data_IF_449342972917
#
_entry.id   IF_449342972917
#
_cell.length_a   1.000
_cell.length_b   1.000
_cell.length_c   1.000
_cell.angle_alpha   90.00
_cell.angle_beta   90.00
_cell.angle_gamma   90.00
#
_symmetry.space_group_name_H-M   'P 1'
#
loop_
_entity.id
_entity.type
_entity.pdbx_description
1 polymer ?
#
# COMPACT_ATOMS: atom_id res chain seq x y z
N UNK A 1 -16.56 17.47 -50.73
CA UNK A 1 -16.43 18.30 -49.48
C UNK A 1 -16.59 17.67 -48.47
N UNK A 2 -15.30 17.52 -48.19
CA UNK A 2 -14.98 17.02 -46.79
C UNK A 2 -15.11 17.43 -45.28
N UNK A 3 -15.70 16.93 -44.54
CA UNK A 3 -15.38 17.39 -42.78
C UNK A 3 -14.89 16.26 -42.36
N UNK A 4 -13.99 16.92 -41.57
CA UNK A 4 -12.53 15.60 -40.91
C UNK A 4 -13.17 15.33 -39.42
N UNK A 5 -13.61 14.16 -39.47
CA UNK A 5 -13.59 13.85 -37.94
C UNK A 5 -12.60 13.47 -37.22
N UNK A 6 -12.72 14.29 -36.55
CA UNK A 6 -11.58 14.58 -35.25
C UNK A 6 -11.98 13.40 -34.20
N UNK A 7 -11.04 12.52 -34.02
CA UNK A 7 -11.03 11.34 -33.21
C UNK A 7 -11.35 11.75 -31.80
N UNK A 8 -12.39 11.17 -31.31
CA UNK A 8 -12.49 11.27 -29.62
C UNK A 8 -11.33 10.72 -28.73
N UNK A 9 -10.18 10.26 -29.33
CA UNK A 9 -9.09 9.70 -28.65
C UNK A 9 -7.97 11.22 -28.28
N UNK A 10 -8.19 12.35 -29.12
CA UNK A 10 -7.46 13.25 -29.19
C UNK A 10 -7.74 14.53 -28.24
N UNK A 11 -9.02 14.26 -28.02
CA UNK A 11 -9.80 14.86 -26.85
C UNK A 11 -9.26 14.55 -25.15
N UNK A 12 -9.28 13.34 -25.05
CA UNK A 12 -8.41 12.65 -23.97
C UNK A 12 -6.73 13.14 -23.68
N UNK A 13 -6.87 12.83 -24.42
CA UNK A 13 -4.55 13.33 -25.04
C UNK A 13 -4.67 14.65 -24.55
N UNK A 14 -5.34 15.43 -24.45
CA UNK A 14 -5.12 16.88 -24.26
C UNK A 14 -5.48 17.15 -22.76
N UNK A 15 -6.32 16.80 -22.26
CA UNK A 15 -7.18 16.81 -20.89
C UNK A 15 -6.29 16.81 -19.85
N UNK A 16 -5.47 15.53 -20.11
CA UNK A 16 -4.32 14.17 -19.24
C UNK A 16 -3.15 15.47 -19.17
N UNK A 17 -2.70 16.31 -20.21
CA UNK A 17 -1.47 16.91 -20.13
C UNK A 17 -1.62 18.40 -19.02
N UNK A 18 -2.89 19.09 -19.39
CA UNK A 18 -2.94 20.17 -18.79
C UNK A 18 -3.05 19.74 -17.06
N UNK A 19 -3.72 18.67 -16.72
CA UNK A 19 -3.80 18.25 -15.41
C UNK A 19 -2.75 18.11 -14.90
N UNK A 20 -1.69 17.46 -15.47
CA UNK A 20 -0.40 16.90 -15.33
C UNK A 20 0.93 18.14 -15.11
N UNK A 21 0.34 19.27 -15.55
CA UNK A 21 1.28 20.36 -15.41
C UNK A 21 0.58 21.37 -14.28
N UNK A 22 -0.20 21.55 -14.15
CA UNK A 22 -1.28 22.75 -12.96
C UNK A 22 -0.68 21.83 -11.60
N UNK A 23 -0.50 19.83 -11.30
CA UNK A 23 0.01 19.61 -10.37
C UNK A 23 1.22 19.63 -10.11
N UNK A 24 2.11 19.85 -10.93
CA UNK A 24 3.57 20.34 -10.38
C UNK A 24 3.36 21.97 -9.85
N UNK A 25 2.95 23.04 -10.12
CA UNK A 25 2.86 24.08 -9.73
C UNK A 25 1.94 24.04 -8.17
N UNK A 26 1.44 23.44 -7.73
CA UNK A 26 1.22 23.20 -6.14
C UNK A 26 2.21 22.24 -5.48
N UNK A 27 2.73 21.57 -5.70
CA UNK A 27 3.71 20.79 -4.94
C UNK A 27 4.71 21.35 -4.10
N UNK A 28 5.23 22.71 -5.11
CA UNK A 28 6.00 23.64 -4.43
C UNK A 28 5.50 23.92 -3.12
N UNK A 29 4.54 24.54 -3.16
CA UNK A 29 4.29 24.98 -1.93
C UNK A 29 3.83 24.62 -0.27
N UNK A 30 4.17 23.25 0.01
CA UNK A 30 3.10 22.89 1.08
C UNK A 30 4.61 21.34 1.95
N UNK A 31 5.60 22.04 1.55
CA UNK A 31 6.39 21.05 2.35
C UNK A 31 7.19 22.30 4.03
N UNK A 32 6.51 22.32 4.61
CA UNK A 32 7.09 22.79 6.13
C UNK A 32 6.69 21.82 7.02
N UNK A 33 7.80 20.98 7.58
CA UNK A 33 8.14 20.47 8.55
C UNK A 33 7.38 19.50 8.87
N UNK A 34 8.15 18.06 8.66
CA UNK A 34 8.63 16.90 9.29
C UNK A 34 9.60 17.02 10.50
N UNK A 35 9.84 17.35 11.80
CA UNK A 35 10.85 17.10 12.61
C UNK A 35 11.24 15.31 12.70
N UNK A 36 12.29 15.29 12.11
CA UNK A 36 12.66 13.66 13.08
C UNK A 36 12.84 13.21 14.09
N UNK A 37 12.49 12.52 14.62
CA UNK A 37 12.39 11.52 15.91
C UNK A 37 13.04 10.70 15.78
N UNK A 38 14.04 10.25 16.11
CA UNK A 38 15.46 8.94 16.06
C UNK A 38 15.27 7.89 16.72
N UNK A 39 14.85 6.59 16.55
CA UNK A 39 15.09 5.62 17.59
C UNK A 39 16.85 5.22 17.69
N UNK A 40 17.42 5.37 18.61
CA UNK A 40 18.97 5.06 19.23
C UNK A 40 19.14 3.97 19.71
N UNK A 41 20.13 2.99 18.84
CA UNK A 41 20.95 2.26 19.90
C UNK A 41 22.47 1.87 18.83
N UNK A 42 23.49 1.49 19.16
CA UNK A 42 25.13 3.01 19.61
C UNK A 42 25.73 2.44 18.12
N UNK A 43 26.64 3.41 18.11
CA UNK A 43 27.39 3.54 16.99
C UNK A 43 28.51 3.24 16.85
N UNK A 44 29.38 2.56 16.03
CA UNK A 44 30.95 2.67 15.51
C UNK A 44 31.00 4.31 14.41
N UNK A 45 32.18 4.71 14.97
CA UNK A 45 32.33 5.77 14.80
C UNK A 45 33.47 5.36 13.33
N UNK A 46 33.13 6.04 12.39
CA UNK A 46 34.86 6.91 11.63
C UNK A 46 33.72 7.60 10.33
N UNK A 47 34.97 8.57 10.11
CA UNK A 47 34.16 9.73 9.21
C UNK A 47 34.66 9.14 7.66
N UNK A 48 34.07 9.29 7.09
CA UNK A 48 34.18 10.03 5.28
C UNK A 48 33.51 10.87 4.80
N UNK A 49 33.71 11.87 4.57
CA UNK A 49 32.87 13.08 3.49
C UNK A 49 32.61 12.22 2.04
N UNK A 50 31.21 12.07 2.16
CA UNK A 50 31.15 12.43 1.05
C UNK A 50 29.82 13.15 0.37
N UNK A 51 30.07 13.62 -0.94
CA UNK A 51 29.75 15.10 -1.76
C UNK A 51 27.32 14.63 -1.69
N UNK A 52 27.05 15.77 -1.13
CA UNK A 52 25.36 15.81 -1.06
C UNK A 52 24.63 15.92 -2.02
N UNK A 53 25.47 15.99 -3.36
CA UNK A 53 24.47 16.49 -5.01
C UNK A 53 23.64 15.30 -5.44
N UNK A 54 24.65 14.04 -5.52
CA UNK A 54 24.00 12.98 -6.41
C UNK A 54 22.95 12.21 -5.64
N UNK A 55 22.63 12.43 -4.28
CA UNK A 55 21.61 11.67 -3.73
C UNK A 55 19.96 12.44 -3.77
N UNK A 56 20.03 13.89 -4.56
CA UNK A 56 18.92 14.22 -4.65
C UNK A 56 18.76 14.07 -5.92
N UNK A 57 19.73 13.61 -6.97
CA UNK A 57 18.75 13.77 -8.61
C UNK A 57 18.25 11.92 -8.94
N UNK A 58 18.31 10.99 -7.53
CA UNK A 58 18.18 10.28 -7.35
C UNK A 58 16.72 9.68 -6.49
N UNK A 59 16.30 10.63 -5.56
CA UNK A 59 15.33 11.05 -5.14
C UNK A 59 14.14 11.57 -5.73
N UNK A 60 14.33 12.55 -6.60
CA UNK A 60 13.47 13.27 -7.50
C UNK A 60 13.15 11.90 -8.63
N UNK A 61 13.71 11.41 -9.41
CA UNK A 61 13.43 10.06 -10.12
C UNK A 61 12.77 9.24 -9.75
N UNK A 62 12.81 8.60 -8.52
CA UNK A 62 12.12 7.46 -7.57
C UNK A 62 10.60 7.99 -7.58
N UNK A 63 10.60 9.04 -7.36
CA UNK A 63 9.14 9.57 -7.25
C UNK A 63 8.12 9.84 -8.38
N UNK A 64 8.67 9.95 -9.54
CA UNK A 64 8.36 10.03 -11.18
C UNK A 64 7.75 8.66 -11.99
N UNK A 65 8.78 8.20 -10.97
CA UNK A 65 8.63 6.29 -11.34
C UNK A 65 7.21 5.83 -11.23
N UNK A 66 7.38 6.40 -9.43
CA UNK A 66 6.51 5.60 -8.44
C UNK A 66 4.57 6.36 -8.77
N UNK A 67 4.56 7.58 -9.14
CA UNK A 67 3.60 8.61 -10.03
C UNK A 67 2.73 7.79 -11.25
N UNK A 68 4.11 7.06 -12.21
CA UNK A 68 3.85 6.24 -13.87
C UNK A 68 3.29 4.94 -13.05
N UNK A 69 3.91 4.04 -11.89
CA UNK A 69 2.99 2.68 -11.81
C UNK A 69 1.66 2.89 -11.42
N UNK A 70 1.75 3.69 -10.19
CA UNK A 70 0.25 4.24 -9.40
C UNK A 70 -0.87 4.68 -10.36
N UNK A 71 -0.43 5.27 -11.61
CA UNK A 71 -1.12 6.24 -13.02
C UNK A 71 -1.46 4.45 -13.68
N UNK A 72 -0.82 3.82 -13.66
CA UNK A 72 -0.71 2.63 -14.82
C UNK A 72 -1.73 2.03 -14.18
N UNK A 73 -1.68 1.35 -12.84
CA UNK A 73 -2.68 0.63 -12.38
C UNK A 73 -3.96 1.24 -12.08
N UNK A 74 -4.06 2.54 -12.74
CA UNK A 74 -5.87 3.39 -12.83
C UNK A 74 -6.47 3.07 -13.70
N UNK A 75 -5.42 2.37 -15.17
CA UNK A 75 -5.97 1.84 -16.16
C UNK A 75 -6.40 0.30 -16.16
N UNK A 76 -5.92 -0.60 -15.65
CA UNK A 76 -5.91 -1.69 -15.08
C UNK A 76 -7.20 -2.12 -15.32
N UNK A 77 -7.79 -2.65 -16.02
CA UNK A 77 -9.26 -3.87 -15.70
C UNK A 77 -9.74 -4.11 -13.65
N UNK A 78 -11.08 -3.74 -13.69
CA UNK A 78 -11.29 -3.94 -12.05
C UNK A 78 -12.23 -5.26 -12.64
N UNK A 79 -11.31 -6.45 -12.13
CA UNK A 79 -11.21 -8.07 -11.54
C UNK A 79 -11.40 -8.08 -10.97
N UNK A 80 -10.72 -7.72 -9.49
CA UNK A 80 -11.29 -8.23 -8.45
C UNK A 80 -12.63 -7.51 -7.34
N UNK A 81 -13.28 -8.33 -7.29
CA UNK A 81 -14.73 -7.84 -6.62
C UNK A 81 -14.51 -7.89 -5.70
N UNK A 82 -15.14 -7.40 -4.30
CA UNK A 82 -15.29 -7.63 -3.28
C UNK A 82 -15.70 -8.77 -2.74
N UNK A 83 -15.22 -9.32 -2.01
CA UNK A 83 -15.36 -10.35 -0.72
C UNK A 83 -17.19 -10.62 -0.17
N UNK A 84 -17.42 -9.21 -0.11
CA UNK A 84 -18.92 -8.91 0.86
C UNK A 84 -19.76 -8.23 0.25
N UNK A 85 -19.73 -7.55 -1.02
CA UNK A 85 -20.18 -6.95 -2.16
C UNK A 85 -19.96 -6.77 -3.24
N UNK A 86 -20.58 -6.01 -4.67
CA UNK A 86 -20.29 -6.56 -5.86
C UNK A 86 -19.44 -4.96 -6.14
N UNK A 87 -18.47 -4.03 -5.61
CA UNK A 87 -17.64 -3.64 -5.52
C UNK A 87 -16.49 -4.34 -6.43
N UNK A 88 -15.79 -3.67 -7.44
CA UNK A 88 -14.74 -4.46 -8.53
C UNK A 88 -13.31 -3.33 -7.89
N UNK A 89 -12.29 -3.70 -7.99
CA UNK A 89 -11.10 -3.12 -7.70
C UNK A 89 -10.13 -3.63 -8.61
N UNK A 90 -8.87 -2.53 -8.91
CA UNK A 90 -7.68 -2.97 -9.76
C UNK A 90 -6.87 -3.40 -8.94
N UNK A 91 -6.87 -3.52 -7.85
CA UNK A 91 -5.64 -4.08 -7.04
C UNK A 91 -6.13 -4.95 -6.06
N UNK A 92 -5.69 -5.62 -5.53
CA UNK A 92 -6.02 -6.73 -4.45
C UNK A 92 -5.86 -5.95 -3.01
N UNK A 93 -5.14 -5.15 -2.46
CA UNK A 93 -4.30 -4.14 -1.33
C UNK A 93 -6.15 -3.09 -1.47
N UNK A 94 -6.13 -3.01 -2.66
CA UNK A 94 -7.53 -1.74 -2.94
C UNK A 94 -8.67 -2.23 -2.40
N UNK A 95 -8.81 -3.62 -2.93
CA UNK A 95 -10.28 -4.30 -2.09
C UNK A 95 -9.67 -4.50 -0.94
N UNK A 96 -8.48 -4.68 0.23
CA UNK A 96 -8.58 -4.76 1.44
C UNK A 96 -8.66 -3.44 1.84
N UNK A 97 -8.29 -2.10 1.07
CA UNK A 97 -8.18 -0.90 1.50
C UNK A 97 -10.08 -0.83 2.21
N UNK A 98 -10.64 -1.63 1.13
CA UNK A 98 -12.56 -1.60 1.30
C UNK A 98 -13.00 -2.09 2.25
N UNK A 99 -12.50 -3.18 2.27
CA UNK A 99 -12.92 -4.02 3.72
C UNK A 99 -12.43 -3.45 4.77
N UNK A 100 -11.28 -2.97 5.05
CA UNK A 100 -10.80 -2.18 6.24
C UNK A 100 -11.57 -1.17 6.28
N UNK A 101 -12.16 -0.46 5.91
CA UNK A 101 -12.80 0.44 6.20
C UNK A 101 -14.36 0.39 6.91
N UNK A 102 -14.73 -0.93 6.46
CA UNK A 102 -16.11 -1.54 7.55
C UNK A 102 -17.78 -0.69 6.81
N UNK A 103 -17.34 0.12 5.27
CA UNK A 103 -18.37 0.59 5.27
C UNK A 103 -19.04 -0.13 4.51
N UNK A 104 -18.62 -1.66 3.79
CA UNK A 104 -19.34 -2.33 3.03
C UNK A 104 -20.32 -3.45 3.46
N UNK A 105 -19.70 -3.99 5.01
CA UNK A 105 -20.30 -4.89 5.61
C UNK A 105 -20.18 -4.64 7.12
N UNK A 106 -21.27 -4.89 7.64
CA UNK A 106 -21.51 -5.15 9.18
C UNK A 106 -20.40 -5.50 9.90
N UNK A 107 -19.75 -7.02 9.20
CA UNK A 107 -18.93 -8.06 9.99
C UNK A 107 -17.51 -7.77 9.63
N UNK A 108 -17.11 -7.03 8.68
CA UNK A 108 -15.81 -6.86 8.82
C UNK A 108 -15.23 -5.71 8.45
N UNK A 109 -14.59 -5.57 9.22
CA UNK A 109 -13.59 -4.26 9.10
C UNK A 109 -12.31 -4.43 9.53
N UNK A 110 -11.26 -3.11 10.11
CA UNK A 110 -9.81 -3.31 10.08
C UNK A 110 -9.10 -4.61 11.50
N UNK A 111 -10.12 -4.15 12.38
CA UNK A 111 -10.36 -5.26 13.68
C UNK A 111 -10.60 -6.65 13.36
N UNK A 112 -11.62 -7.20 12.51
CA UNK A 112 -11.76 -8.51 11.75
C UNK A 112 -10.61 -8.92 11.00
N UNK A 113 -10.64 -8.22 9.71
CA UNK A 113 -8.95 -8.47 8.75
C UNK A 113 -8.03 -9.36 9.68
N UNK A 114 -7.37 -7.69 10.69
CA UNK A 114 -6.27 -8.02 11.60
C UNK A 114 -6.46 -9.66 12.40
N UNK A 115 -7.31 -9.80 13.05
CA UNK A 115 -8.17 -11.25 13.89
C UNK A 115 -7.46 -12.23 13.05
N UNK A 116 -8.13 -12.56 11.74
CA UNK A 116 -8.30 -13.50 10.81
C UNK A 116 -6.84 -13.73 10.24
N UNK A 117 -6.23 -12.64 9.76
CA UNK A 117 -4.89 -12.58 9.37
C UNK A 117 -4.23 -13.14 10.72
N UNK A 118 -4.49 -12.74 11.71
CA UNK A 118 -3.69 -13.24 13.34
C UNK A 118 -3.88 -15.31 13.37
N UNK A 119 -5.09 -15.59 12.83
CA UNK A 119 -5.56 -16.92 12.78
C UNK A 119 -4.96 -17.96 11.80
N UNK A 120 -4.48 -17.06 10.40
CA UNK A 120 -4.18 -17.88 9.07
C UNK A 120 -2.82 -18.72 9.48
N UNK A 121 -2.70 -20.03 8.99
CA UNK A 121 -1.85 -20.96 9.43
C UNK A 121 -0.33 -20.05 9.64
N UNK A 122 -0.35 -19.59 8.40
CA UNK A 122 1.06 -19.12 7.84
C UNK A 122 1.39 -17.95 8.40
N UNK A 123 0.69 -17.20 9.54
CA UNK A 123 0.87 -15.92 10.13
C UNK A 123 1.84 -14.89 10.58
N UNK A 124 2.83 -16.17 11.43
CA UNK A 124 3.89 -16.24 11.82
C UNK A 124 5.22 -15.54 10.65
N UNK A 125 4.84 -15.58 9.23
CA UNK A 125 5.60 -15.29 8.07
C UNK A 125 5.54 -13.72 7.61
N UNK A 126 4.25 -13.00 8.66
CA UNK A 126 4.32 -11.78 7.92
C UNK A 126 3.45 -11.15 8.86
N UNK A 127 3.48 -11.44 10.14
CA UNK A 127 2.64 -10.63 11.23
C UNK A 127 3.90 -10.87 12.40
N UNK A 128 3.64 -9.87 13.46
CA UNK A 128 4.80 -9.77 14.43
C UNK A 128 4.22 -10.89 16.13
N UNK A 129 5.53 -12.07 16.19
CA UNK A 129 4.33 -12.82 17.23
C UNK A 129 4.16 -12.04 18.73
N UNK A 130 4.50 -10.71 19.06
CA UNK A 130 4.63 -10.15 19.98
C UNK A 130 2.94 -9.29 19.87
N UNK A 131 2.45 -9.33 18.39
CA UNK A 131 1.17 -8.38 18.63
C UNK A 131 0.10 -9.74 18.02
N UNK A 132 0.74 -10.56 17.89
CA UNK A 132 -0.29 -11.67 17.32
C UNK A 132 -1.83 -11.82 18.10
N UNK A 133 -1.24 -12.15 19.41
CA UNK A 133 -1.96 -12.19 20.79
C UNK A 133 -3.17 -11.16 20.52
N UNK A 134 -2.90 -10.07 20.95
CA UNK A 134 -3.65 -8.84 20.60
C UNK A 134 -4.41 -9.06 19.50
N UNK A 135 -4.06 -9.18 18.05
CA UNK A 135 -5.01 -8.86 16.87
C UNK A 135 -6.10 -10.11 17.08
N UNK A 136 -6.19 -11.07 17.49
CA UNK A 136 -6.19 -12.38 17.78
C UNK A 136 -7.53 -12.22 18.53
N UNK A 137 -7.26 -11.20 19.40
CA UNK A 137 -8.76 -10.72 20.69
C UNK A 137 -9.40 -9.37 20.40
N UNK A 138 -8.86 -9.54 18.84
CA UNK A 138 -9.63 -8.36 18.01
C UNK A 138 -9.02 -6.90 19.08
N UNK A 139 -7.94 -6.54 19.68
CA UNK A 139 -7.77 -5.45 19.85
C UNK A 139 -7.49 -4.47 19.21
N UNK A 140 -8.10 -3.16 19.28
CA UNK A 140 -7.36 -2.27 18.31
C UNK A 140 -6.01 -1.91 19.02
N UNK A 141 -4.84 -1.69 18.41
CA UNK A 141 -3.75 -1.59 18.56
C UNK A 141 -3.66 -0.16 18.31
N UNK A 142 -4.09 0.59 17.88
CA UNK A 142 -3.76 2.09 18.13
C UNK A 142 -4.98 2.60 19.00
N UNK A 143 -5.72 1.95 19.83
CA UNK A 143 -6.31 2.17 21.16
C UNK A 143 -5.62 1.95 21.99
N UNK A 144 -4.37 0.67 21.92
CA UNK A 144 -3.76 0.07 23.00
C UNK A 144 -2.10 0.82 23.62
N UNK A 145 -1.73 1.22 22.43
CA UNK A 145 -0.52 1.93 22.31
C UNK A 145 -0.59 3.04 21.86
N UNK A 146 0.26 3.81 22.63
CA UNK A 146 0.07 5.20 22.50
C UNK A 146 1.29 5.71 21.53
N UNK A 147 1.83 4.49 20.38
CA UNK A 147 2.82 4.80 19.66
C UNK A 147 1.93 4.27 18.14
N UNK A 148 2.38 4.55 17.17
CA UNK A 148 2.10 3.65 15.66
C UNK A 148 2.46 2.36 15.80
N UNK A 149 1.95 1.53 15.92
CA UNK A 149 2.49 0.08 15.77
C UNK A 149 2.45 -0.48 14.56
N UNK A 150 3.26 -1.68 14.06
CA UNK A 150 4.06 -2.08 12.47
C UNK A 150 3.45 -3.51 12.59
N UNK A 151 2.34 -3.94 13.08
CA UNK A 151 2.47 -5.70 13.15
C UNK A 151 2.55 -6.60 11.75
N UNK A 152 2.33 -6.24 10.34
CA UNK A 152 2.79 -6.81 9.42
C UNK A 152 4.28 -6.68 9.12
N UNK A 153 4.56 -7.57 8.84
CA UNK A 153 5.91 -7.67 7.97
C UNK A 153 5.92 -8.53 6.41
N UNK A 154 6.77 -7.65 5.57
CA UNK A 154 6.44 -8.38 4.08
C UNK A 154 7.39 -10.01 4.47
N UNK A 155 7.14 -11.02 4.55
CA UNK A 155 8.57 -11.91 4.53
C UNK A 155 9.66 -12.40 3.72
N UNK A 156 9.76 -11.15 2.60
CA UNK A 156 11.06 -11.41 1.56
C UNK A 156 11.66 -9.83 1.67
N UNK A 157 11.53 -8.92 2.44
CA UNK A 157 11.86 -7.31 2.61
C UNK A 157 12.26 -7.26 4.18
N UNK A 158 11.41 -7.47 4.83
CA UNK A 158 11.22 -7.35 6.27
C UNK A 158 10.53 -5.70 6.61
N UNK A 159 9.97 -5.39 5.26
CA UNK A 159 9.50 -4.11 5.69
C UNK A 159 8.30 -4.32 6.52
N UNK A 160 8.13 -3.28 7.53
CA UNK A 160 6.77 -2.82 8.58
C UNK A 160 5.80 -2.43 7.89
N UNK A 161 4.50 -2.37 8.25
CA UNK A 161 3.00 -2.38 7.83
C UNK A 161 2.17 -2.18 9.03
N UNK A 162 1.76 -1.33 9.17
CA UNK A 162 0.93 -1.05 9.78
C UNK A 162 -0.80 -1.75 10.02
N UNK A 163 -1.30 -1.88 8.47
CA UNK A 163 -2.04 -1.96 8.16
C UNK A 163 -2.13 -3.05 7.12
N UNK A 164 -2.95 -3.97 7.12
CA UNK A 164 -2.70 -5.58 6.02
C UNK A 164 -3.06 -4.91 4.60
N UNK A 165 -3.81 -3.74 4.34
CA UNK A 165 -3.65 -3.31 2.61
C UNK A 165 -2.09 -2.75 2.41
N UNK A 166 -1.70 -2.09 3.31
CA UNK A 166 -0.36 -1.29 2.97
C UNK A 166 0.19 -2.30 2.55
N UNK A 167 0.24 -3.98 3.70
CA UNK A 167 1.48 -5.07 3.11
C UNK A 167 0.80 -5.42 1.65
N UNK A 168 -0.23 -5.31 1.61
CA UNK A 168 -0.66 -5.96 0.06
C UNK A 168 -0.21 -4.71 -1.13
N UNK A 169 -0.36 -3.90 -1.05
CA UNK A 169 0.21 -2.84 -2.01
C UNK A 169 1.53 -2.85 -2.37
N UNK A 170 2.45 -2.92 -1.01
CA UNK A 170 3.78 -3.29 -1.42
C UNK A 170 4.22 -4.46 -2.41
N UNK A 171 3.67 -5.02 -2.07
CA UNK A 171 3.65 -6.46 -2.79
C UNK A 171 3.08 -6.35 -4.24
N UNK A 172 2.52 -5.85 -4.56
CA UNK A 172 1.71 -5.30 -6.13
C UNK A 172 2.66 -4.27 -6.68
N UNK A 173 3.49 -3.60 -5.90
CA UNK A 173 4.41 -2.93 -6.58
C UNK A 173 5.42 -3.38 -6.53
N UNK A 174 6.43 -2.82 -7.70
CA UNK A 174 7.84 -3.18 -7.60
C UNK A 174 8.95 -3.02 -6.80
N UNK A 175 8.42 -2.93 -5.65
CA UNK A 175 9.35 -2.69 -4.48
C UNK A 175 9.97 -3.44 -4.00
N UNK A 176 9.11 -4.96 -4.27
CA UNK A 176 9.94 -5.69 -3.74
C UNK A 176 9.62 -7.18 -4.93
N UNK A 177 10.91 -8.54 -3.97
CA UNK A 177 10.15 -9.62 -4.85
C UNK A 177 9.70 -10.71 -4.48
N UNK A 178 8.60 -10.05 -3.59
CA UNK A 178 7.50 -10.78 -3.06
C UNK A 178 6.26 -10.99 -4.03
N UNK A 179 5.44 -12.12 -3.97
CA UNK A 179 4.46 -12.13 -4.84
C UNK A 179 3.34 -12.67 -4.19
N UNK A 180 1.78 -11.96 -4.80
CA UNK A 180 0.58 -12.32 -4.07
C UNK A 180 0.31 -13.80 -4.11
N UNK A 181 0.93 -14.34 -4.91
CA UNK A 181 0.70 -15.78 -5.55
C UNK A 181 1.67 -17.05 -5.21
N UNK A 182 2.40 -16.54 -4.74
CA UNK A 182 3.13 -17.19 -3.69
C UNK A 182 3.66 -17.65 -1.78
N UNK A 183 3.79 -18.47 -1.49
CA UNK A 183 4.38 -18.63 -0.47
C UNK A 183 3.32 -18.10 1.05
N UNK A 184 3.86 -17.56 2.10
CA UNK A 184 2.38 -17.54 3.24
C UNK A 184 1.51 -15.84 2.83
N UNK A 185 2.52 -15.00 1.72
CA UNK A 185 0.83 -14.57 1.47
C UNK A 185 0.30 -14.93 0.89
N UNK A 186 0.17 -15.74 -0.54
CA UNK A 186 -0.53 -16.59 -1.12
C UNK A 186 -1.62 -17.50 0.02
N UNK A 187 -1.14 -17.89 0.60
CA UNK A 187 -1.77 -18.30 1.93
C UNK A 187 -2.44 -17.80 2.63
N UNK A 188 -2.42 -16.54 2.92
CA UNK A 188 -3.22 -15.76 3.61
C UNK A 188 -4.02 -14.95 2.88
N UNK A 189 -3.62 -14.84 1.40
CA UNK A 189 -4.86 -14.28 0.98
C UNK A 189 -5.93 -14.96 0.08
N UNK A 190 -5.61 -16.78 0.14
CA UNK A 190 -6.78 -17.80 0.02
C UNK A 190 -7.34 -18.22 1.20
N UNK A 191 -6.83 -17.92 2.21
CA UNK A 191 -7.70 -17.62 3.86
C UNK A 191 -8.42 -16.48 4.10
N UNK A 192 -8.37 -15.26 3.46
CA UNK A 192 -8.75 -14.09 3.77
C UNK A 192 -10.59 -14.52 2.64
N UNK A 193 -10.09 -15.22 1.40
CA UNK A 193 -10.86 -15.59 0.84
C UNK A 193 -11.84 -16.84 1.12
N UNK A 194 -11.43 -18.09 1.87
CA UNK A 194 -12.28 -18.71 2.41
C UNK A 194 -13.09 -18.13 3.59
N UNK A 195 -12.60 -17.12 4.44
CA UNK A 195 -13.19 -16.82 5.23
C UNK A 195 -14.34 -15.66 4.95
N UNK A 196 -14.35 -14.92 4.14
CA UNK A 196 -15.02 -13.88 3.53
C UNK A 196 -15.50 -14.13 1.82
N UNK A 197 -15.21 -14.82 1.51
CA UNK A 197 -15.43 -15.10 -0.14
C UNK A 197 -17.10 -15.58 -0.42
N UNK A 198 -17.32 -15.63 -1.22
CA UNK A 198 -18.60 -16.68 -2.09
C UNK A 198 -17.76 -17.99 -2.25
#
# INVERSE_FOLDING_TARGET
MGATSVTLTERLGKSCLITAANQTAVLSAKVVKTEKVYYGYPTPTTTGSMSRTKTYALFVRNILTLVDVFHRISHHPRDIECYCCYDTFNTYGGMIVHLESGRCSEDVDEIELNKTAAECPMWSHFLDDRLRAHLRRRHDLHAIFLHRVYPYMCPTCDTPFSKLSALFQHIESPACTQSLDNGAIATLRRFLQSEYGP
#
